data_IF_304859232622
#
_entry.id   IF_304859232622
#
_cell.length_a   1.000
_cell.length_b   1.000
_cell.length_c   1.000
_cell.angle_alpha   90.00
_cell.angle_beta   90.00
_cell.angle_gamma   90.00
#
_symmetry.space_group_name_H-M   'P 1'
#
loop_
_entity.id
_entity.type
_entity.pdbx_description
1 polymer ?
#
# COMPACT_ATOMS: atom_id res chain seq x y z
N UNK A 1 -77.77 30.60 -54.77
CA UNK A 1 -76.21 30.14 -55.26
C UNK A 1 -75.05 30.70 -55.06
N UNK A 2 -74.11 30.48 -54.94
CA UNK A 2 -72.53 30.36 -54.43
C UNK A 2 -71.99 29.43 -52.73
N UNK A 3 -71.15 28.63 -53.42
CA UNK A 3 -70.71 27.65 -51.84
C UNK A 3 -69.64 28.49 -51.37
N UNK A 4 -69.56 27.56 -50.46
CA UNK A 4 -68.02 28.09 -49.45
C UNK A 4 -68.35 26.51 -48.33
N UNK A 5 -66.35 25.84 -48.76
CA UNK A 5 -66.34 24.27 -48.45
C UNK A 5 -65.78 24.23 -47.46
N UNK A 6 -66.22 23.21 -46.98
CA UNK A 6 -65.66 22.45 -45.86
C UNK A 6 -64.10 22.16 -45.83
N UNK A 7 -63.51 22.27 -44.59
CA UNK A 7 -62.17 21.79 -44.44
C UNK A 7 -61.94 20.83 -42.96
N UNK A 8 -61.90 19.42 -43.72
CA UNK A 8 -61.63 18.55 -42.48
C UNK A 8 -59.85 19.27 -42.47
N UNK A 9 -59.07 19.54 -41.01
CA UNK A 9 -58.22 18.98 -40.23
C UNK A 9 -58.26 18.42 -38.99
N UNK A 10 -57.56 17.12 -38.97
CA UNK A 10 -57.61 16.54 -37.27
C UNK A 10 -56.21 17.34 -37.08
N UNK A 11 -56.18 17.40 -36.31
CA UNK A 11 -54.82 18.00 -35.21
C UNK A 11 -54.94 16.47 -34.23
N UNK A 12 -54.22 15.82 -33.89
CA UNK A 12 -53.75 14.69 -33.02
C UNK A 12 -53.21 15.42 -31.39
N UNK A 13 -53.90 14.93 -30.51
CA UNK A 13 -53.23 15.41 -29.06
C UNK A 13 -52.41 14.23 -28.55
N UNK A 14 -50.66 14.59 -29.17
CA UNK A 14 -50.19 13.74 -27.91
C UNK A 14 -49.90 14.52 -26.62
N UNK A 15 -50.11 13.63 -25.89
CA UNK A 15 -49.88 13.64 -23.93
C UNK A 15 -48.22 13.19 -23.75
N UNK A 16 -48.10 14.45 -23.68
CA UNK A 16 -46.70 14.47 -22.90
C UNK A 16 -46.57 14.31 -21.16
N UNK A 17 -46.31 13.21 -20.73
CA UNK A 17 -45.82 12.68 -19.02
C UNK A 17 -45.28 13.38 -18.80
N UNK A 18 -45.31 14.36 -17.59
CA UNK A 18 -44.77 14.92 -16.60
C UNK A 18 -43.68 13.93 -15.76
N UNK A 19 -42.58 13.80 -16.16
CA UNK A 19 -41.38 12.81 -15.39
C UNK A 19 -40.72 13.76 -14.34
N UNK A 20 -40.91 13.75 -13.03
CA UNK A 20 -40.50 14.54 -11.95
C UNK A 20 -39.26 14.78 -11.77
N UNK A 21 -38.24 15.53 -11.48
CA UNK A 21 -36.93 15.55 -11.47
C UNK A 21 -36.43 15.06 -10.09
N UNK A 22 -35.71 13.97 -9.96
CA UNK A 22 -35.49 13.35 -9.04
C UNK A 22 -34.08 13.23 -8.65
N UNK A 23 -33.09 13.80 -8.15
CA UNK A 23 -31.84 14.10 -8.25
C UNK A 23 -30.64 13.10 -7.78
N UNK A 24 -29.88 12.45 -8.23
CA UNK A 24 -28.40 11.37 -8.16
C UNK A 24 -28.53 11.15 -6.82
N UNK A 25 -28.29 10.16 -6.38
CA UNK A 25 -26.87 9.56 -5.72
C UNK A 25 -26.96 7.68 -6.06
N UNK A 26 -25.80 7.88 -6.61
CA UNK A 26 -24.32 7.06 -6.76
C UNK A 26 -24.73 5.53 -6.64
N UNK A 27 -24.49 4.83 -8.24
CA UNK A 27 -24.03 3.98 -8.11
C UNK A 27 -22.86 3.51 -9.32
N UNK A 28 -21.76 3.84 -8.71
CA UNK A 28 -20.39 3.76 -9.19
C UNK A 28 -20.16 2.20 -10.09
N UNK A 29 -20.71 2.20 -11.45
CA UNK A 29 -20.71 1.29 -12.47
C UNK A 29 -19.53 0.53 -12.15
N UNK A 30 -19.64 -0.94 -12.86
CA UNK A 30 -18.09 -1.67 -13.16
C UNK A 30 -17.87 -1.32 -14.55
N UNK A 31 -17.17 -0.28 -14.29
CA UNK A 31 -16.29 -0.29 -16.10
C UNK A 31 -15.06 -0.67 -16.40
N UNK A 32 -15.53 -1.83 -17.01
CA UNK A 32 -13.98 -2.03 -17.59
C UNK A 32 -13.14 -1.72 -18.28
N UNK A 33 -12.04 -1.02 -17.78
CA UNK A 33 -11.20 0.10 -17.90
C UNK A 33 -9.86 -1.09 -19.09
N UNK A 34 -10.09 -0.99 -20.75
CA UNK A 34 -9.35 -1.63 -21.17
C UNK A 34 -7.96 -0.62 -20.80
N UNK A 35 -6.84 -1.98 -21.06
CA UNK A 35 -5.50 -1.69 -20.87
C UNK A 35 -5.09 -0.36 -22.05
N UNK A 36 -4.99 0.93 -21.55
CA UNK A 36 -4.66 2.35 -22.53
C UNK A 36 -3.04 2.06 -22.22
N UNK A 37 -2.83 2.14 -23.15
CA UNK A 37 -0.90 2.21 -23.21
C UNK A 37 -0.26 3.43 -22.36
N UNK A 38 0.91 3.23 -21.68
CA UNK A 38 1.90 3.95 -20.86
C UNK A 38 2.11 5.01 -21.69
N UNK A 39 1.98 5.90 -21.26
CA UNK A 39 2.23 7.29 -21.71
C UNK A 39 4.38 7.87 -21.74
N UNK A 40 4.62 7.36 -23.41
CA UNK A 40 5.99 7.66 -23.78
C UNK A 40 6.86 9.07 -23.16
N UNK A 41 7.59 9.42 -22.48
CA UNK A 41 8.72 9.88 -22.36
C UNK A 41 9.13 9.85 -21.30
N UNK A 42 10.99 9.64 -21.25
CA UNK A 42 11.89 10.84 -22.19
C UNK A 42 13.47 10.07 -22.75
N UNK A 43 13.76 10.42 -23.64
CA UNK A 43 15.07 9.81 -24.11
C UNK A 43 15.95 10.57 -23.77
N UNK A 44 16.93 9.73 -23.03
CA UNK A 44 18.67 10.34 -22.51
C UNK A 44 19.29 9.37 -23.70
N UNK A 45 20.19 9.89 -24.09
CA UNK A 45 20.92 9.36 -25.20
C UNK A 45 21.69 8.56 -24.72
N UNK A 46 21.70 7.67 -24.87
CA UNK A 46 23.02 6.51 -24.74
C UNK A 46 22.90 5.60 -26.43
N UNK A 47 24.26 6.19 -27.57
CA UNK A 47 24.67 5.63 -28.66
C UNK A 47 25.08 4.35 -28.23
N UNK A 48 24.31 3.70 -29.93
CA UNK A 48 24.70 2.42 -29.69
C UNK A 48 26.02 1.64 -29.84
N UNK A 49 25.72 0.47 -29.20
CA UNK A 49 26.57 -0.60 -29.65
C UNK A 49 25.63 -2.38 -29.66
N UNK A 50 25.71 -2.51 -31.09
CA UNK A 50 24.73 -4.04 -31.12
C UNK A 50 26.64 -4.80 -30.93
N UNK A 51 25.88 -5.99 -30.50
CA UNK A 51 27.37 -7.24 -30.41
C UNK A 51 26.35 -8.48 -29.13
N UNK A 52 25.28 -9.57 -29.98
CA UNK A 52 26.09 -10.59 -30.85
C UNK A 52 25.91 -11.90 -29.15
N UNK A 53 25.37 -13.09 -29.28
CA UNK A 53 24.95 -13.83 -28.89
C UNK A 53 25.73 -14.11 -27.51
N UNK A 54 25.81 -14.43 -26.08
CA UNK A 54 26.97 -15.53 -25.52
C UNK A 54 26.12 -15.60 -24.32
N UNK A 55 25.65 -17.36 -24.41
CA UNK A 55 25.64 -17.39 -22.76
C UNK A 55 26.88 -17.68 -22.53
N UNK A 56 27.79 -16.88 -21.40
CA UNK A 56 29.06 -17.18 -20.75
C UNK A 56 27.91 -17.32 -18.95
N UNK A 57 28.25 -18.57 -18.42
CA UNK A 57 28.33 -18.16 -17.29
C UNK A 57 30.15 -17.76 -16.74
N UNK A 58 29.83 -16.43 -16.03
CA UNK A 58 30.67 -16.12 -16.00
C UNK A 58 30.86 -16.02 -14.32
N UNK A 59 31.66 -17.18 -14.21
CA UNK A 59 32.03 -17.71 -12.65
C UNK A 59 32.14 -15.99 -11.76
N UNK A 60 31.21 -16.68 -10.73
CA UNK A 60 31.07 -15.67 -9.18
C UNK A 60 32.39 -16.15 -8.72
N UNK A 61 33.57 -15.81 -8.60
CA UNK A 61 34.78 -15.44 -8.13
C UNK A 61 34.07 -14.47 -7.00
N UNK A 62 33.63 -14.58 -6.03
CA UNK A 62 33.06 -13.25 -4.69
C UNK A 62 34.95 -13.26 -4.04
N UNK A 63 36.17 -12.73 -4.08
CA UNK A 63 37.18 -12.70 -3.21
C UNK A 63 37.34 -11.50 -2.52
N UNK A 64 36.15 -11.36 -1.87
CA UNK A 64 36.29 -10.39 -1.09
C UNK A 64 35.47 -10.33 0.04
N UNK A 65 36.26 -11.37 0.99
CA UNK A 65 36.64 -11.49 2.43
C UNK A 65 36.77 -9.93 2.86
N UNK A 66 36.60 -9.32 4.25
CA UNK A 66 36.38 -8.92 5.21
C UNK A 66 35.64 -7.42 4.26
N UNK A 67 34.15 -7.12 5.28
CA UNK A 67 33.88 -6.29 6.17
C UNK A 67 32.15 -7.02 6.64
N UNK A 68 31.73 -7.58 8.07
CA UNK A 68 30.54 -7.78 8.85
C UNK A 68 29.55 -6.63 8.81
N UNK A 69 29.86 -5.95 7.57
CA UNK A 69 28.69 -4.17 7.74
C UNK A 69 27.84 -5.40 5.94
N UNK A 70 26.68 -5.39 6.37
CA UNK A 70 25.65 -5.86 5.95
C UNK A 70 25.20 -4.85 4.14
N UNK A 71 26.44 -6.04 3.66
CA UNK A 71 26.46 -5.49 1.87
C UNK A 71 24.77 -5.84 1.14
N UNK A 72 25.18 -4.60 0.58
CA UNK A 72 23.78 -4.96 -0.55
C UNK A 72 23.79 -6.08 -1.47
N UNK A 73 23.06 -6.95 -1.73
CA UNK A 73 23.19 -8.38 -2.71
C UNK A 73 22.83 -7.91 -3.38
N UNK A 74 22.81 -8.32 -4.78
CA UNK A 74 21.96 -8.49 -6.06
C UNK A 74 21.11 -9.09 -5.91
N UNK A 75 19.66 -8.39 -6.58
CA UNK A 75 18.12 -9.08 -6.28
C UNK A 75 18.24 -10.26 -6.98
N UNK A 76 17.93 -11.17 -6.28
CA UNK A 76 17.86 -12.44 -6.93
C UNK A 76 18.61 -12.51 -8.43
N UNK A 77 18.18 -12.91 -9.61
CA UNK A 77 18.85 -12.81 -11.11
C UNK A 77 19.21 -11.21 -11.42
N UNK A 78 19.01 -10.39 -10.95
CA UNK A 78 19.14 -8.95 -11.28
C UNK A 78 20.70 -8.83 -10.83
N UNK A 79 21.21 -7.71 -11.66
CA UNK A 79 22.88 -7.05 -11.67
C UNK A 79 22.69 -6.31 -10.06
N UNK A 80 23.79 -6.12 -9.62
CA UNK A 80 24.18 -5.36 -8.47
C UNK A 80 23.81 -3.51 -8.79
N UNK A 81 24.38 -3.27 -9.85
CA UNK A 81 23.86 -1.83 -9.99
C UNK A 81 22.16 -1.34 -10.03
N UNK A 82 22.09 -2.80 -10.70
CA UNK A 82 20.30 -2.29 -10.94
C UNK A 82 19.72 -2.69 -9.28
N UNK A 83 19.79 -3.35 -8.83
CA UNK A 83 19.22 -3.39 -7.52
C UNK A 83 19.70 -2.06 -6.43
N UNK A 84 21.41 -1.63 -7.00
CA UNK A 84 21.15 -0.03 -6.22
C UNK A 84 20.52 1.01 -6.41
N UNK A 85 20.32 0.87 -7.78
CA UNK A 85 19.04 2.31 -8.64
C UNK A 85 17.81 1.95 -8.25
N UNK A 86 17.48 0.63 -7.93
CA UNK A 86 16.21 0.41 -7.56
C UNK A 86 15.77 1.23 -5.90
N UNK A 87 16.93 0.58 -5.08
CA UNK A 87 16.74 1.30 -3.82
C UNK A 87 17.18 2.71 -3.77
N UNK A 88 17.73 2.69 -5.05
CA UNK A 88 17.47 5.11 -4.43
C UNK A 88 16.13 5.70 -5.34
N UNK A 89 15.78 4.35 -6.24
CA UNK A 89 13.82 5.23 -6.74
C UNK A 89 13.01 5.07 -6.03
N UNK A 90 13.49 3.81 -4.94
CA UNK A 90 12.03 3.13 -4.07
C UNK A 90 13.17 2.32 -2.53
N UNK A 91 13.37 4.21 -1.74
CA UNK A 91 13.79 3.55 -0.48
C UNK A 91 12.90 2.94 0.01
N UNK A 92 13.27 2.08 1.79
CA UNK A 92 12.81 1.04 2.21
C UNK A 92 11.60 1.87 2.37
N UNK A 93 11.72 2.99 3.12
CA UNK A 93 10.19 3.40 4.20
C UNK A 93 9.70 3.70 2.99
N UNK A 94 9.16 4.45 1.46
CA UNK A 94 8.68 4.51 0.79
C UNK A 94 7.82 3.95 0.42
N UNK A 95 8.64 2.37 -0.08
CA UNK A 95 7.91 1.31 -0.37
C UNK A 95 7.07 0.13 0.92
N UNK A 96 7.67 0.43 2.06
CA UNK A 96 6.42 0.21 3.29
C UNK A 96 5.50 1.18 3.13
N UNK A 97 5.78 2.34 3.23
CA UNK A 97 4.38 3.00 3.04
C UNK A 97 3.31 2.76 2.39
N UNK A 98 3.94 1.95 0.98
CA UNK A 98 2.89 1.97 0.24
C UNK A 98 2.03 0.40 0.17
N UNK A 99 2.95 -0.50 1.13
CA UNK A 99 2.62 -1.40 1.64
C UNK A 99 1.63 -1.47 2.98
N UNK A 100 1.69 -0.94 3.88
CA UNK A 100 0.90 -0.44 4.65
C UNK A 100 -0.92 -0.02 3.87
N UNK A 101 -0.16 1.38 3.27
CA UNK A 101 -1.78 1.58 2.66
C UNK A 101 -2.36 0.72 1.94
N UNK A 102 -2.19 -1.15 1.27
CA UNK A 102 -2.74 -1.77 0.82
C UNK A 102 -3.35 -2.90 1.92
N UNK A 103 -3.07 -2.82 3.07
CA UNK A 103 -4.04 -3.49 4.23
C UNK A 103 -3.66 -4.90 4.63
N UNK A 104 -2.56 -5.62 3.60
CA UNK A 104 -2.34 -6.73 3.97
C UNK A 104 -2.40 -6.83 5.28
N UNK A 105 -2.66 -8.39 6.43
CA UNK A 105 -3.19 -8.73 7.05
C UNK A 105 -2.08 -9.50 7.90
N UNK A 106 -1.37 -10.28 7.10
CA UNK A 106 -0.90 -12.00 7.42
C UNK A 106 0.66 -11.92 5.78
N UNK A 107 1.31 -13.04 6.16
CA UNK A 107 2.19 -13.49 4.81
C UNK A 107 1.34 -14.18 4.07
N UNK A 108 0.37 -14.95 4.20
CA UNK A 108 -0.24 -15.37 3.17
C UNK A 108 -0.82 -14.60 2.38
N UNK A 109 -1.53 -13.22 2.89
CA UNK A 109 -2.13 -12.31 2.48
C UNK A 109 -1.06 -11.71 1.39
N UNK A 110 -0.09 -11.38 1.76
CA UNK A 110 1.13 -10.74 0.61
C UNK A 110 1.21 -12.11 -0.04
N UNK A 111 1.59 -13.23 -0.26
CA UNK A 111 2.09 -14.34 -1.00
C UNK A 111 0.64 -14.33 -1.91
N UNK A 112 -0.69 -14.59 -1.88
CA UNK A 112 -1.51 -14.05 -2.81
C UNK A 112 -1.88 -13.03 -3.66
N UNK A 113 -1.64 -11.57 -2.80
CA UNK A 113 -1.18 -10.17 -3.36
C UNK A 113 0.42 -10.06 -4.58
N UNK A 114 1.07 -10.77 -4.31
CA UNK A 114 2.41 -11.31 -4.88
C UNK A 114 1.78 -11.89 -6.22
N UNK A 115 1.17 -13.02 -5.85
CA UNK A 115 0.76 -14.27 -7.35
C UNK A 115 -0.18 -13.34 -8.49
N UNK A 116 -1.41 -12.70 -7.59
CA UNK A 116 -2.29 -11.79 -8.12
C UNK A 116 -1.99 -10.44 -8.98
N UNK A 117 -0.67 -10.07 -8.42
CA UNK A 117 0.14 -9.25 -9.21
C UNK A 117 -0.50 -7.81 -9.23
N UNK A 118 -1.16 -7.84 -7.99
CA UNK A 118 -1.56 -6.70 -7.02
C UNK A 118 -0.72 -5.40 -6.57
N UNK A 119 0.72 -6.11 -6.01
CA UNK A 119 1.18 -4.84 -5.45
C UNK A 119 2.27 -3.82 -7.17
N UNK A 120 1.55 -4.39 -8.05
CA UNK A 120 2.13 -3.93 -9.25
C UNK A 120 3.75 -3.53 -9.37
N UNK A 121 4.43 -2.80 -10.04
CA UNK A 121 6.02 -2.55 -10.65
C UNK A 121 6.86 -1.96 -9.10
N UNK A 122 6.35 -1.14 -8.30
CA UNK A 122 7.19 -0.07 -7.32
C UNK A 122 6.94 -1.01 -6.02
N UNK A 123 6.88 -2.54 -6.01
CA UNK A 123 6.84 -3.23 -4.26
C UNK A 123 7.27 -4.54 -5.28
N UNK A 124 8.60 -4.71 -4.17
CA UNK A 124 9.42 -6.15 -4.75
C UNK A 124 8.35 -7.23 -4.20
N UNK A 125 8.54 -8.67 -4.88
CA UNK A 125 8.17 -9.50 -4.23
C UNK A 125 8.92 -9.97 -3.05
N UNK A 126 9.97 -9.75 -2.95
CA UNK A 126 10.93 -10.53 -1.72
C UNK A 126 11.64 -9.05 -1.57
N UNK A 127 11.08 -8.36 -0.31
CA UNK A 127 11.02 -7.39 0.29
C UNK A 127 12.55 -8.04 1.27
N UNK A 128 12.41 -8.72 1.92
CA UNK A 128 13.64 -9.04 2.76
C UNK A 128 14.41 -9.30 1.76
N UNK A 129 14.74 -9.75 0.74
CA UNK A 129 15.93 -9.76 0.12
C UNK A 129 16.25 -8.09 -0.09
N UNK A 130 15.54 -7.36 -1.16
CA UNK A 130 15.61 -6.14 -1.67
C UNK A 130 15.97 -5.37 -0.48
N UNK A 131 15.52 -5.35 0.70
CA UNK A 131 15.91 -4.51 2.00
C UNK A 131 16.59 -5.34 3.06
N UNK A 132 17.01 -6.21 2.81
CA UNK A 132 18.63 -6.80 3.83
C UNK A 132 18.98 -6.51 4.91
N UNK A 133 19.32 -4.87 4.52
CA UNK A 133 20.23 -3.79 5.57
C UNK A 133 18.91 -3.17 6.69
N UNK A 134 17.79 -2.96 5.84
CA UNK A 134 16.92 -2.35 7.04
C UNK A 134 15.68 -3.59 7.26
N UNK A 135 15.71 -4.53 6.98
CA UNK A 135 14.87 -5.35 6.89
C UNK A 135 14.64 -5.77 8.66
N UNK A 136 13.60 -5.87 8.93
CA UNK A 136 13.52 -6.34 10.72
C UNK A 136 12.69 -7.69 10.32
N UNK A 137 11.23 -7.62 10.30
CA UNK A 137 10.35 -8.91 10.36
C UNK A 137 9.34 -8.45 9.46
N UNK A 138 8.43 -9.52 9.16
CA UNK A 138 7.38 -9.18 8.24
C UNK A 138 6.12 -8.66 9.13
N UNK A 139 5.80 -8.36 10.25
CA UNK A 139 5.18 -7.64 11.12
C UNK A 139 5.21 -6.06 10.87
N UNK A 140 6.49 -5.76 10.53
CA UNK A 140 7.20 -4.58 10.25
C UNK A 140 6.89 -4.10 8.69
N UNK A 141 7.47 -5.05 8.28
CA UNK A 141 7.16 -4.15 6.44
C UNK A 141 5.60 -4.33 6.38
N UNK A 142 4.42 -5.44 6.58
CA UNK A 142 3.09 -5.55 6.60
C UNK A 142 1.95 -4.18 7.48
N UNK A 143 3.17 -3.42 8.27
CA UNK A 143 2.62 -2.45 9.37
C UNK A 143 1.60 -3.18 10.76
N UNK A 144 2.18 -4.44 10.56
CA UNK A 144 0.89 -5.26 12.10
C UNK A 144 1.10 -4.98 13.32
N UNK A 145 0.14 -4.36 13.81
CA UNK A 145 0.05 -4.09 15.18
C UNK A 145 0.85 -4.88 16.16
N UNK A 146 1.55 -4.87 17.36
CA UNK A 146 1.95 -5.63 18.36
C UNK A 146 0.54 -6.27 18.82
N UNK A 147 0.82 -7.23 19.62
CA UNK A 147 -0.08 -7.84 20.82
C UNK A 147 -0.71 -7.00 21.63
N UNK A 148 -1.70 -7.11 22.26
CA UNK A 148 -2.47 -6.34 23.51
C UNK A 148 -1.00 -6.52 24.85
N UNK A 149 -0.40 -7.66 24.90
CA UNK A 149 0.18 -8.28 25.93
C UNK A 149 1.31 -6.83 25.67
N UNK A 150 2.14 -6.98 24.63
CA UNK A 150 3.47 -6.64 23.94
C UNK A 150 3.33 -5.06 24.31
N UNK A 151 2.01 -4.46 23.50
CA UNK A 151 1.69 -2.90 23.80
C UNK A 151 1.70 -2.43 25.03
N UNK A 152 0.68 -3.25 26.10
CA UNK A 152 0.70 -2.89 27.50
C UNK A 152 2.25 -2.85 28.11
N UNK A 153 3.13 -4.43 27.83
CA UNK A 153 4.26 -3.96 28.37
C UNK A 153 5.33 -3.02 28.16
N UNK A 154 4.74 -2.27 26.16
CA UNK A 154 5.31 -1.12 26.15
C UNK A 154 4.89 0.36 26.84
N UNK A 155 3.85 -0.07 26.69
CA UNK A 155 3.29 1.06 27.67
C UNK A 155 3.39 1.63 29.10
N UNK A 156 3.69 0.61 29.95
CA UNK A 156 4.44 -0.06 31.10
C UNK A 156 5.96 0.84 30.87
N UNK A 157 6.83 0.09 30.49
CA UNK A 157 8.12 0.36 29.62
C UNK A 157 8.43 2.35 29.36
N UNK A 158 7.22 2.82 28.54
CA UNK A 158 7.17 4.20 28.32
C UNK A 158 7.06 4.93 29.90
N UNK A 159 6.21 4.15 30.95
CA UNK A 159 5.88 4.72 31.74
C UNK A 159 4.97 5.50 31.67
N UNK A 160 3.93 6.03 30.92
CA UNK A 160 2.60 6.17 30.27
C UNK A 160 1.69 5.53 31.01
N UNK A 161 0.73 6.09 31.77
CA UNK A 161 0.10 5.86 32.66
C UNK A 161 -1.77 5.90 32.68
N UNK A 162 -1.84 6.70 31.69
CA UNK A 162 -3.27 6.93 31.18
C UNK A 162 -3.54 6.61 30.03
N UNK A 163 -4.87 6.09 29.08
CA UNK A 163 -5.05 6.63 27.72
C UNK A 163 -4.82 7.84 27.39
N UNK A 164 -5.13 9.28 27.84
CA UNK A 164 -4.56 10.43 27.45
C UNK A 164 -2.96 10.83 27.27
N UNK A 165 -2.37 10.27 28.38
CA UNK A 165 -0.62 10.47 28.03
C UNK A 165 -0.31 9.51 27.21
N UNK A 166 -0.93 7.89 26.66
CA UNK A 166 -0.52 7.56 25.46
C UNK A 166 -0.91 7.62 24.05
N UNK A 167 -2.18 8.35 24.03
CA UNK A 167 -2.71 9.08 22.93
C UNK A 167 -2.05 10.19 22.36
N UNK A 168 -1.02 11.25 23.34
CA UNK A 168 -0.65 12.39 23.55
C UNK A 168 0.43 11.95 22.86
N UNK A 169 1.35 11.06 23.78
CA UNK A 169 2.20 10.43 23.02
C UNK A 169 2.29 9.40 21.65
N UNK A 170 1.19 9.13 21.27
CA UNK A 170 1.07 8.43 19.80
C UNK A 170 1.43 9.76 18.98
N UNK A 171 0.49 10.72 19.26
CA UNK A 171 0.28 11.95 18.12
C UNK A 171 1.47 13.02 18.21
N UNK A 172 2.27 12.86 19.45
CA UNK A 172 3.09 13.71 19.31
C UNK A 172 4.42 12.96 18.77
N UNK A 173 4.87 11.84 18.94
CA UNK A 173 6.02 11.03 18.49
C UNK A 173 5.57 10.25 17.39
N UNK A 174 4.80 10.52 16.22
CA UNK A 174 4.16 9.50 15.44
C UNK A 174 5.39 8.68 14.77
N UNK A 175 6.47 8.95 14.26
CA UNK A 175 7.42 8.21 14.06
C UNK A 175 7.89 6.90 14.74
N UNK A 176 7.90 7.58 15.79
CA UNK A 176 8.29 6.54 17.01
C UNK A 176 7.18 5.79 17.57
N UNK A 177 5.83 6.08 17.01
CA UNK A 177 4.39 5.30 17.90
C UNK A 177 4.66 4.35 16.43
N UNK A 178 4.73 4.50 15.15
CA UNK A 178 4.50 3.56 14.25
C UNK A 178 5.83 2.89 14.44
N UNK A 179 7.14 3.37 14.61
CA UNK A 179 8.45 2.22 14.83
C UNK A 179 7.97 1.13 15.95
N UNK A 180 7.26 1.78 16.61
CA UNK A 180 6.74 0.90 18.02
C UNK A 180 5.61 0.06 17.49
N UNK A 181 4.87 0.25 16.47
CA UNK A 181 3.84 -0.63 15.96
C UNK A 181 2.83 -0.54 16.84
N UNK A 182 2.26 0.35 17.82
CA UNK A 182 1.51 0.67 19.12
C UNK A 182 0.26 1.07 18.07
N UNK A 183 -1.18 0.65 18.50
CA UNK A 183 -2.41 1.56 17.87
C UNK A 183 -2.60 2.33 18.55
N UNK A 184 -3.32 3.40 18.03
CA UNK A 184 -3.46 5.17 18.49
C UNK A 184 -4.52 4.59 19.95
N UNK A 185 -5.98 3.49 19.58
CA UNK A 185 -6.65 3.59 20.24
C UNK A 185 -6.49 2.01 20.78
N UNK A 186 -5.92 1.75 21.67
CA UNK A 186 -5.84 -0.05 22.55
C UNK A 186 -7.19 -0.09 22.46
N UNK A 187 -7.85 0.86 23.52
CA UNK A 187 -9.36 0.38 23.89
C UNK A 187 -10.09 0.00 22.63
N UNK A 188 -9.53 0.22 21.34
CA UNK A 188 -10.86 -0.31 20.68
C UNK A 188 -10.10 -1.16 19.55
N UNK A 189 -8.42 -1.33 19.36
CA UNK A 189 -8.23 -2.33 18.66
C UNK A 189 -7.96 -3.61 19.81
N UNK A 190 -7.92 -3.24 20.54
CA UNK A 190 -7.87 -4.76 21.31
C UNK A 190 -9.21 -5.21 22.06
N UNK A 191 -10.50 -5.10 21.30
CA UNK A 191 -11.65 -4.74 21.86
C UNK A 191 -11.98 -6.33 22.50
N UNK A 192 -11.77 -7.09 22.12
CA UNK A 192 -11.73 -8.37 22.54
C UNK A 192 -11.42 -8.78 23.69
N UNK A 193 -9.54 -7.94 24.05
CA UNK A 193 -8.73 -8.59 25.27
C UNK A 193 -8.84 -7.57 25.69
N UNK A 194 -9.60 -6.39 25.90
CA UNK A 194 -9.48 -4.57 26.98
C UNK A 194 -10.17 -5.13 27.97
N UNK A 195 -10.07 -5.05 28.93
CA UNK A 195 -10.63 -5.51 30.36
C UNK A 195 -11.41 -4.00 30.79
N UNK A 196 -10.07 -3.00 31.42
CA UNK A 196 -10.50 -1.78 31.18
C UNK A 196 -8.64 -1.13 31.42
N UNK A 197 -8.92 0.29 31.34
CA UNK A 197 -7.66 0.89 31.23
C UNK A 197 -6.58 0.82 33.17
N UNK A 198 -7.34 0.33 34.06
CA UNK A 198 -6.36 -0.18 35.14
C UNK A 198 -5.51 -1.26 35.12
N UNK A 199 -6.06 -2.24 34.47
CA UNK A 199 -5.33 -3.30 33.86
C UNK A 199 -4.46 -3.12 32.91
N UNK A 200 -4.63 -2.60 31.70
CA UNK A 200 -3.85 -2.17 30.58
C UNK A 200 -2.65 -1.13 31.16
N UNK A 201 -2.59 -0.38 31.76
CA UNK A 201 -2.01 0.55 32.65
C UNK A 201 -0.99 -0.15 33.60
N UNK A 202 -1.38 -1.28 34.64
CA UNK A 202 -1.06 -1.86 35.80
C UNK A 202 -1.32 -1.41 36.86
N UNK A 203 -2.44 -0.38 36.82
CA UNK A 203 -2.86 0.45 38.33
C UNK A 203 -3.89 -0.66 38.97
N UNK A 204 -4.25 -1.78 38.65
CA UNK A 204 -4.95 -2.61 39.61
C UNK A 204 -3.82 -3.33 40.31
N UNK A 205 -3.80 -3.12 41.18
CA UNK A 205 -2.74 -3.40 42.50
C UNK A 205 -3.67 -4.99 43.24
#
# INVERSE_FOLDING_TARGET
MLQLRRRWLSTIVISFPLMSVGWAFVALDRAKMLCRHPPKYYNVVLSAVADDGGTHNDDYENDDEDDDDVAIKPYRSRSLSWTKNYRALNPYEKARARVISFGHRSKSDWDDAVSSGQLGQYVPSYPDEMYAPEWVDWDEWLGIMRSYDDTKNLASMLGLKSLVEYFIFVKSNNKRAEGLRIPVRPDKYYKDEWIDEDTFFGRSS
#
